data_IF_364906594006
#
_entry.id   IF_364906594006
#
_cell.length_a   1.000
_cell.length_b   1.000
_cell.length_c   1.000
_cell.angle_alpha   90.00
_cell.angle_beta   90.00
_cell.angle_gamma   90.00
#
_symmetry.space_group_name_H-M   'P 1'
#
loop_
_entity.id
_entity.type
_entity.pdbx_description
1 polymer ?
#
# COMPACT_ATOMS: atom_id res chain seq x y z
N UNK A 1 -14.53 20.30 -11.75
CA UNK A 1 -15.33 19.62 -10.73
C UNK A 1 -16.22 20.71 -9.71
N UNK A 2 -16.85 21.05 -9.66
CA UNK A 2 -16.87 22.01 -8.45
C UNK A 2 -18.12 21.22 -7.32
N UNK A 3 -17.81 21.47 -6.11
CA UNK A 3 -18.50 21.11 -4.88
C UNK A 3 -19.22 21.66 -4.40
N UNK A 4 -20.34 21.11 -3.30
CA UNK A 4 -20.65 22.13 -2.48
C UNK A 4 -21.02 21.03 -1.13
N UNK A 5 -21.19 21.81 0.08
CA UNK A 5 -20.87 21.05 1.20
C UNK A 5 -22.43 21.28 1.76
N UNK A 6 -23.80 20.84 2.02
CA UNK A 6 -24.43 21.08 2.67
C UNK A 6 -24.63 20.48 3.98
N UNK A 7 -25.21 21.60 5.18
CA UNK A 7 -25.55 21.11 6.21
C UNK A 7 -26.52 20.11 6.30
N UNK A 8 -26.65 18.67 7.46
CA UNK A 8 -27.72 18.11 7.28
C UNK A 8 -29.07 18.36 7.76
N UNK A 9 -29.61 19.79 8.65
CA UNK A 9 -30.49 20.74 8.58
C UNK A 9 -31.41 20.84 7.56
N UNK A 10 -30.07 21.21 6.15
CA UNK A 10 -30.68 21.73 5.16
C UNK A 10 -31.40 20.72 4.19
N UNK A 11 -31.26 19.03 4.20
CA UNK A 11 -31.20 17.84 3.83
C UNK A 11 -32.94 18.11 2.85
N UNK A 12 -34.07 18.79 3.53
CA UNK A 12 -35.29 19.08 3.25
C UNK A 12 -34.93 19.90 1.85
N UNK A 13 -34.14 21.35 1.95
CA UNK A 13 -34.26 22.07 1.25
C UNK A 13 -33.35 21.31 -0.32
N UNK A 14 -31.85 20.24 0.28
CA UNK A 14 -31.52 19.37 -1.14
C UNK A 14 -31.96 18.68 -2.09
N UNK A 15 -33.41 18.19 -1.29
CA UNK A 15 -34.26 17.34 -1.80
C UNK A 15 -35.39 18.04 -2.65
N UNK A 16 -35.70 19.08 -2.34
CA UNK A 16 -36.17 20.15 -3.12
C UNK A 16 -35.97 20.39 -4.29
N UNK A 17 -34.63 20.86 -3.77
CA UNK A 17 -33.43 21.11 -4.88
C UNK A 17 -33.55 19.89 -5.83
N UNK A 18 -33.23 18.81 -5.80
CA UNK A 18 -33.30 17.56 -6.91
C UNK A 18 -34.40 17.35 -6.91
N UNK A 19 -36.10 17.57 -6.65
CA UNK A 19 -37.04 17.12 -7.34
C UNK A 19 -37.55 18.22 -7.80
N UNK A 20 -36.77 19.85 -7.84
CA UNK A 20 -37.16 20.76 -9.43
C UNK A 20 -35.86 20.43 -10.10
N UNK A 21 -34.88 19.30 -10.52
CA UNK A 21 -33.51 18.87 -11.14
C UNK A 21 -32.75 20.79 -11.23
N UNK A 22 -32.58 21.33 -9.72
CA UNK A 22 -32.07 22.65 -10.07
C UNK A 22 -31.21 22.53 -8.65
N UNK A 23 -29.38 22.35 -9.02
CA UNK A 23 -28.58 22.28 -7.81
C UNK A 23 -27.76 22.87 -7.49
N UNK A 24 -27.81 24.04 -6.34
CA UNK A 24 -27.07 25.24 -6.49
C UNK A 24 -25.60 24.48 -5.92
N UNK A 25 -24.74 25.29 -6.07
CA UNK A 25 -23.24 25.03 -5.95
C UNK A 25 -22.70 26.30 -6.06
N UNK A 26 -21.88 26.60 -5.20
CA UNK A 26 -21.49 27.79 -4.94
C UNK A 26 -22.58 29.03 -4.89
N UNK A 27 -22.20 30.12 -6.22
CA UNK A 27 -23.04 30.81 -7.04
C UNK A 27 -23.95 30.49 -7.86
N UNK A 28 -23.50 29.36 -8.36
CA UNK A 28 -24.31 28.89 -9.90
C UNK A 28 -25.38 27.91 -9.13
N UNK A 29 -26.25 27.80 -10.01
CA UNK A 29 -27.31 26.70 -10.36
C UNK A 29 -27.13 25.47 -11.51
N UNK A 30 -26.66 24.07 -10.96
CA UNK A 30 -26.57 23.45 -12.08
C UNK A 30 -28.00 22.30 -12.55
N UNK A 31 -28.14 22.58 -13.55
CA UNK A 31 -29.57 22.18 -13.78
C UNK A 31 -29.75 21.05 -14.46
N UNK A 32 -29.98 19.85 -13.58
CA UNK A 32 -30.99 18.23 -14.54
C UNK A 32 -31.72 18.27 -14.68
N UNK A 33 -32.13 18.43 -15.67
CA UNK A 33 -33.95 18.98 -16.26
C UNK A 33 -33.68 18.27 -17.97
N UNK A 34 -34.32 17.37 -18.18
CA UNK A 34 -34.52 17.60 -20.00
C UNK A 34 -36.25 18.31 -20.18
N UNK A 35 -36.24 18.67 -21.64
CA UNK A 35 -37.26 19.44 -21.89
C UNK A 35 -38.17 18.09 -22.74
N UNK A 36 -39.29 17.99 -22.47
CA UNK A 36 -40.59 17.26 -22.53
C UNK A 36 -41.57 18.20 -23.71
N UNK A 37 -41.78 18.80 -24.57
CA UNK A 37 -42.55 19.43 -25.39
C UNK A 37 -42.04 20.75 -25.02
N UNK A 38 -42.95 21.63 -24.17
CA UNK A 38 -42.15 23.10 -23.98
C UNK A 38 -42.01 22.87 -22.31
N UNK A 39 -42.64 22.04 -21.49
CA UNK A 39 -41.54 22.13 -20.15
C UNK A 39 -40.58 21.73 -19.39
N UNK A 40 -39.82 21.64 -18.56
CA UNK A 40 -38.71 21.45 -18.23
C UNK A 40 -39.07 20.00 -17.21
N UNK A 41 -38.78 19.18 -17.20
CA UNK A 41 -38.78 17.60 -16.70
C UNK A 41 -37.51 17.51 -15.33
N UNK A 42 -37.65 17.58 -14.32
CA UNK A 42 -36.34 16.86 -14.06
C UNK A 42 -35.67 15.34 -14.11
N UNK A 43 -34.76 15.41 -14.27
CA UNK A 43 -34.34 13.84 -14.75
C UNK A 43 -34.71 13.39 -13.26
N UNK A 44 -34.88 11.82 -13.46
CA UNK A 44 -35.18 11.12 -12.34
C UNK A 44 -34.09 10.82 -11.73
N UNK A 45 -33.90 10.06 -10.12
CA UNK A 45 -33.20 9.22 -9.77
C UNK A 45 -32.99 8.44 -10.08
N UNK A 46 -31.43 7.82 -11.14
CA UNK A 46 -31.20 6.55 -11.89
C UNK A 46 -30.68 5.30 -10.88
N UNK A 47 -29.99 6.15 -9.72
CA UNK A 47 -29.17 4.65 -8.85
C UNK A 47 -28.97 5.60 -7.38
N UNK A 48 -28.84 4.59 -6.46
CA UNK A 48 -28.74 4.90 -5.10
C UNK A 48 -27.25 3.40 -4.51
N UNK A 49 -26.46 3.86 -4.68
CA UNK A 49 -25.40 2.83 -4.40
C UNK A 49 -24.89 3.21 -2.69
N UNK A 50 -24.16 2.16 -1.96
CA UNK A 50 -23.50 2.25 -0.96
C UNK A 50 -22.17 2.13 -1.69
N UNK A 51 -20.88 2.91 -0.84
CA UNK A 51 -19.50 2.91 -1.68
C UNK A 51 -18.56 2.17 -0.61
N UNK A 52 -18.04 1.30 -0.09
CA UNK A 52 -17.18 0.94 0.99
C UNK A 52 -15.69 2.46 0.32
N UNK A 53 -15.14 2.91 1.68
CA UNK A 53 -14.04 3.60 1.80
C UNK A 53 -13.27 3.40 0.71
N UNK A 54 -13.32 2.14 0.16
CA UNK A 54 -11.78 2.19 -1.18
C UNK A 54 -12.76 2.62 -2.15
N UNK A 55 -13.78 2.42 -3.04
CA UNK A 55 -14.88 3.38 -4.14
C UNK A 55 -14.94 4.29 -3.66
N UNK A 56 -15.08 4.96 -3.07
CA UNK A 56 -15.22 6.44 -2.19
C UNK A 56 -13.69 6.97 -3.02
N UNK A 57 -13.19 6.58 -1.83
CA UNK A 57 -11.82 7.43 -2.43
C UNK A 57 -11.24 7.51 -3.66
N UNK A 58 -11.26 6.06 -4.47
CA UNK A 58 -10.97 6.46 -5.71
C UNK A 58 -12.08 7.06 -6.20
N UNK A 59 -13.31 7.03 -6.37
CA UNK A 59 -14.51 8.00 -7.45
C UNK A 59 -14.87 9.46 -6.77
N UNK A 60 -14.71 9.72 -5.56
CA UNK A 60 -15.13 11.21 -4.62
C UNK A 60 -13.62 11.76 -4.19
N UNK A 61 -12.66 11.01 -3.78
CA UNK A 61 -11.61 11.50 -2.93
C UNK A 61 -11.99 11.65 -1.36
N UNK A 62 -13.04 10.69 -0.78
CA UNK A 62 -13.35 11.00 0.51
C UNK A 62 -12.63 9.61 1.44
N UNK A 63 -12.30 9.83 2.46
CA UNK A 63 -12.26 8.76 3.55
C UNK A 63 -12.73 7.71 4.16
N UNK A 64 -14.04 7.90 3.59
CA UNK A 64 -15.45 7.28 4.65
C UNK A 64 -15.75 6.77 3.67
N UNK A 65 -16.82 5.59 3.97
CA UNK A 65 -17.87 4.81 3.42
C UNK A 65 -18.88 6.08 2.85
N UNK A 66 -19.68 5.68 1.78
CA UNK A 66 -20.68 6.63 1.48
C UNK A 66 -21.99 6.15 0.60
N UNK A 67 -22.91 6.74 1.32
CA UNK A 67 -24.28 6.54 0.13
C UNK A 67 -24.25 7.66 -0.61
N UNK A 68 -24.33 7.13 -2.15
CA UNK A 68 -24.06 7.91 -3.43
C UNK A 68 -25.71 8.20 -3.86
N UNK A 69 -26.36 9.25 -4.62
CA UNK A 69 -27.38 9.33 -5.35
C UNK A 69 -26.80 9.76 -6.40
N UNK A 70 -27.43 9.00 -7.46
CA UNK A 70 -26.69 9.21 -8.54
C UNK A 70 -27.59 10.12 -9.75
N UNK A 71 -27.47 11.28 -9.79
CA UNK A 71 -28.67 11.50 -10.79
C UNK A 71 -27.71 11.88 -12.00
N UNK A 72 -28.51 11.13 -13.20
CA UNK A 72 -27.72 11.33 -14.66
C UNK A 72 -28.67 11.42 -15.20
N UNK A 73 -28.30 12.05 -16.85
CA UNK A 73 -29.03 12.37 -18.22
C UNK A 73 -28.17 12.64 -19.03
N UNK A 74 -28.48 12.26 -20.50
CA UNK A 74 -28.12 12.47 -21.78
C UNK A 74 -28.89 13.98 -21.91
N UNK A 75 -28.32 14.88 -22.17
CA UNK A 75 -29.40 15.88 -22.93
C UNK A 75 -29.33 15.86 -24.27
N UNK A 76 -30.60 15.05 -24.56
CA UNK A 76 -30.88 14.90 -25.65
C UNK A 76 -31.50 15.80 -26.33
N UNK A 77 -30.59 16.82 -27.58
CA UNK A 77 -31.42 17.62 -28.71
C UNK A 77 -32.41 16.55 -29.16
N UNK A 78 -33.92 17.04 -29.41
CA UNK A 78 -34.56 16.52 -30.48
C UNK A 78 -34.01 16.29 -32.05
N UNK A 79 -33.89 15.44 -33.10
CA UNK A 79 -33.32 15.53 -34.19
C UNK A 79 -33.74 16.35 -34.83
N UNK A 80 -34.72 17.72 -34.86
CA UNK A 80 -34.71 18.66 -35.35
C UNK A 80 -34.34 19.66 -34.83
N UNK A 81 -34.03 19.94 -33.61
CA UNK A 81 -33.23 20.69 -32.98
C UNK A 81 -31.15 20.50 -33.41
N UNK A 82 -30.73 19.39 -33.40
CA UNK A 82 -29.52 19.14 -34.22
C UNK A 82 -29.45 19.71 -34.93
N UNK A 83 -30.03 19.33 -36.25
CA UNK A 83 -30.46 19.67 -37.73
C UNK A 83 -30.29 21.13 -37.77
N UNK A 84 -31.40 21.96 -36.99
CA UNK A 84 -30.97 23.73 -36.78
C UNK A 84 -29.82 23.91 -36.35
N UNK A 85 -29.40 23.27 -35.22
CA UNK A 85 -27.89 23.58 -34.31
C UNK A 85 -26.93 23.35 -36.03
N UNK A 86 -26.92 22.17 -36.11
CA UNK A 86 -25.88 22.23 -37.22
C UNK A 86 -25.79 22.82 -38.63
N UNK A 87 -26.76 23.08 -39.00
CA UNK A 87 -27.06 23.83 -40.04
C UNK A 87 -26.51 25.37 -40.07
N UNK A 88 -27.37 26.08 -38.92
CA UNK A 88 -26.57 27.24 -38.66
C UNK A 88 -25.50 27.08 -37.83
N UNK A 89 -24.13 26.19 -37.78
CA UNK A 89 -23.05 26.17 -37.90
C UNK A 89 -21.97 26.07 -39.04
N UNK A 90 -22.90 25.25 -40.09
CA UNK A 90 -22.37 25.16 -41.25
C UNK A 90 -22.38 26.63 -42.45
N UNK A 91 -23.67 27.60 -41.57
CA UNK A 91 -23.67 28.76 -41.98
C UNK A 91 -23.07 29.86 -41.41
N UNK A 92 -22.38 29.60 -40.62
CA UNK A 92 -21.29 30.72 -40.10
C UNK A 92 -20.14 31.12 -40.85
N UNK A 93 -19.66 32.21 -40.87
CA UNK A 93 -18.21 32.80 -41.44
C UNK A 93 -17.36 31.97 -41.62
N UNK A 94 -17.08 30.93 -40.40
CA UNK A 94 -16.23 30.33 -40.29
C UNK A 94 -16.92 28.94 -40.30
N UNK A 95 -17.18 28.10 -41.08
CA UNK A 95 -18.16 27.39 -41.12
C UNK A 95 -17.71 26.10 -40.25
N UNK A 96 -18.32 25.10 -39.29
CA UNK A 96 -18.39 23.72 -38.52
C UNK A 96 -18.89 23.20 -39.30
N UNK A 97 -18.52 22.06 -39.64
CA UNK A 97 -19.14 20.51 -39.91
C UNK A 97 -19.94 19.43 -38.79
N UNK A 98 -21.32 20.98 -38.35
CA UNK A 98 -21.84 20.49 -37.31
C UNK A 98 -21.32 20.07 -35.75
N UNK A 99 -22.01 20.09 -34.80
CA UNK A 99 -21.79 20.00 -33.31
C UNK A 99 -20.55 19.75 -33.29
N UNK A 100 -20.66 18.34 -34.09
CA UNK A 100 -19.22 17.22 -33.60
C UNK A 100 -18.09 17.86 -34.02
N UNK A 101 -17.94 17.98 -34.85
CA UNK A 101 -16.91 18.54 -35.58
C UNK A 101 -16.30 20.13 -35.07
N UNK A 102 -17.35 21.07 -34.91
CA UNK A 102 -16.61 22.05 -33.49
C UNK A 102 -16.23 21.52 -32.24
N UNK A 103 -17.22 20.80 -31.56
CA UNK A 103 -16.63 19.75 -30.21
C UNK A 103 -15.02 19.84 -30.57
N UNK A 104 -14.57 18.83 -31.55
CA UNK A 104 -13.34 18.26 -31.69
C UNK A 104 -12.32 19.65 -31.86
N UNK A 105 -12.47 20.39 -32.94
CA UNK A 105 -11.11 21.59 -33.09
C UNK A 105 -11.67 22.49 -32.70
N UNK A 106 -12.31 23.21 -32.02
CA UNK A 106 -12.34 24.17 -31.28
C UNK A 106 -12.72 23.64 -29.91
N UNK A 107 -12.79 23.12 -29.43
CA UNK A 107 -13.22 22.54 -27.52
C UNK A 107 -11.67 21.39 -27.22
N UNK A 108 -11.70 21.24 -28.75
CA UNK A 108 -10.02 19.60 -28.50
C UNK A 108 -10.52 18.66 -28.24
N UNK A 109 -11.84 18.02 -27.79
CA UNK A 109 -12.47 16.95 -27.52
C UNK A 109 -12.03 15.92 -28.78
N UNK A 110 -11.24 14.67 -28.28
CA UNK A 110 -11.29 13.32 -29.47
C UNK A 110 -12.53 13.39 -29.77
N UNK A 111 -12.47 12.34 -31.50
CA UNK A 111 -13.44 12.51 -32.26
C UNK A 111 -14.93 11.66 -31.32
N UNK A 112 -14.05 10.50 -30.99
CA UNK A 112 -15.50 9.33 -30.04
C UNK A 112 -16.21 10.05 -29.13
N UNK A 113 -15.59 11.23 -28.64
CA UNK A 113 -16.28 12.10 -27.39
C UNK A 113 -16.88 13.19 -28.05
N UNK A 114 -16.13 13.88 -28.94
CA UNK A 114 -17.04 14.76 -29.96
C UNK A 114 -18.39 14.27 -30.31
N UNK A 115 -18.60 13.15 -30.92
CA UNK A 115 -20.36 12.55 -31.54
C UNK A 115 -20.74 12.23 -30.59
N UNK A 116 -20.91 11.71 -28.90
CA UNK A 116 -21.61 11.45 -28.34
C UNK A 116 -22.38 12.84 -27.36
N UNK A 117 -23.77 12.48 -26.89
CA UNK A 117 -24.70 13.97 -26.52
C UNK A 117 -24.16 13.77 -25.13
N UNK A 118 -24.29 15.00 -24.94
CA UNK A 118 -23.47 15.73 -23.58
C UNK A 118 -24.59 14.84 -22.65
N UNK A 119 -23.83 14.53 -21.41
CA UNK A 119 -24.50 13.91 -20.21
C UNK A 119 -24.41 14.91 -19.03
N UNK A 120 -25.82 15.22 -18.52
CA UNK A 120 -25.18 16.11 -16.92
C UNK A 120 -25.80 14.80 -16.00
N UNK A 121 -24.77 14.97 -15.15
CA UNK A 121 -24.42 13.55 -13.80
C UNK A 121 -24.25 15.21 -12.96
N UNK A 122 -24.98 14.51 -11.69
CA UNK A 122 -24.91 14.87 -10.08
C UNK A 122 -24.81 13.93 -9.34
N UNK A 123 -23.66 13.68 -8.30
CA UNK A 123 -23.80 12.73 -7.93
C UNK A 123 -23.81 13.56 -5.99
N UNK A 124 -24.86 13.04 -5.37
CA UNK A 124 -25.13 13.69 -4.02
C UNK A 124 -24.46 12.66 -2.99
N UNK A 125 -23.18 12.92 -2.02
CA UNK A 125 -22.90 12.17 -1.54
C UNK A 125 -22.95 12.25 0.03
N UNK A 126 -23.49 11.34 0.80
CA UNK A 126 -23.41 11.20 2.33
C UNK A 126 -22.62 10.11 3.08
N UNK A 127 -21.30 10.64 3.16
CA UNK A 127 -20.59 10.13 4.08
C UNK A 127 -20.95 9.57 5.29
N UNK A 128 -20.09 8.55 5.48
CA UNK A 128 -20.49 7.80 6.62
C UNK A 128 -19.70 8.21 7.56
N UNK A 129 -19.18 9.00 8.57
CA UNK A 129 -17.90 9.74 8.83
C UNK A 129 -17.41 8.46 10.06
N UNK A 130 -17.28 6.84 9.62
CA UNK A 130 -17.06 6.39 10.81
C UNK A 130 -15.56 5.15 9.64
N UNK A 131 -14.66 5.14 10.23
CA UNK A 131 -13.63 4.29 9.65
C UNK A 131 -12.73 3.44 10.64
N UNK A 132 -12.07 2.87 10.89
CA UNK A 132 -10.75 2.17 11.62
C UNK A 132 -10.09 2.92 11.27
N UNK A 133 -9.08 3.20 12.39
CA UNK A 133 -7.67 3.92 12.30
C UNK A 133 -6.48 2.87 12.44
N UNK A 134 -5.89 4.16 11.60
CA UNK A 134 -4.62 3.26 10.83
C UNK A 134 -3.43 3.15 11.86
N UNK A 135 -3.92 3.32 13.21
CA UNK A 135 -3.24 3.06 14.26
C UNK A 135 -3.46 1.96 15.11
N UNK A 136 -4.32 1.10 14.45
CA UNK A 136 -4.87 -0.14 14.69
C UNK A 136 -3.51 -1.48 14.56
N UNK A 137 -3.48 -2.22 15.30
CA UNK A 137 -2.59 -3.16 15.58
C UNK A 137 -2.91 -4.49 16.15
N UNK A 138 -2.22 -5.88 15.50
CA UNK A 138 -2.58 -6.57 16.02
C UNK A 138 -0.96 -7.72 16.68
N UNK A 139 -0.88 -7.58 17.54
CA UNK A 139 0.32 -7.62 18.54
C UNK A 139 0.42 -9.47 19.56
N UNK A 140 0.54 -10.55 18.87
CA UNK A 140 0.14 -12.11 19.16
C UNK A 140 -1.28 -12.25 19.02
N UNK A 141 -1.86 -12.32 20.57
CA UNK A 141 -3.70 -12.02 21.19
C UNK A 141 -4.08 -10.91 20.55
N UNK A 142 -3.45 -9.59 21.24
CA UNK A 142 -4.14 -8.65 21.43
C UNK A 142 -4.41 -7.74 20.50
N UNK A 143 -5.55 -7.78 19.92
CA UNK A 143 -6.26 -6.85 19.01
C UNK A 143 -6.41 -5.42 19.86
N UNK A 144 -5.32 -4.55 18.83
CA UNK A 144 -5.89 -2.96 19.32
C UNK A 144 -6.89 -2.41 18.18
N UNK A 145 -7.83 -2.05 18.32
CA UNK A 145 -8.57 -1.39 17.43
C UNK A 145 -9.07 0.16 17.71
N UNK A 146 -8.62 1.06 16.95
CA UNK A 146 -8.85 2.82 17.13
C UNK A 146 -9.65 2.49 15.97
N UNK A 147 -10.84 3.83 16.72
CA UNK A 147 -12.03 4.21 15.50
C UNK A 147 -12.25 5.48 15.63
N UNK A 148 -11.85 6.04 14.19
CA UNK A 148 -11.97 7.33 14.05
C UNK A 148 -13.84 7.64 13.13
N UNK A 149 -14.52 8.01 14.10
CA UNK A 149 -15.81 8.72 13.90
C UNK A 149 -15.95 9.86 14.01
N UNK A 150 -17.22 10.60 13.28
CA UNK A 150 -17.44 11.98 13.81
C UNK A 150 -18.23 12.18 14.79
N UNK A 151 -18.51 13.24 15.74
CA UNK A 151 -18.56 13.28 17.09
C UNK A 151 -20.35 13.50 16.61
N UNK A 152 -20.74 13.78 15.71
CA UNK A 152 -22.34 14.09 15.70
C UNK A 152 -22.97 12.86 15.18
N UNK A 153 -22.12 11.24 15.00
CA UNK A 153 -22.62 10.43 14.78
C UNK A 153 -23.01 9.58 16.41
N UNK A 154 -24.23 8.67 16.57
CA UNK A 154 -24.47 7.99 17.73
C UNK A 154 -23.69 7.11 17.30
N UNK A 155 -22.77 6.94 18.54
CA UNK A 155 -21.90 5.81 18.17
C UNK A 155 -22.19 4.23 19.31
N UNK A 156 -23.73 4.24 19.48
CA UNK A 156 -24.33 3.08 19.69
C UNK A 156 -24.39 2.06 18.82
N UNK A 157 -24.76 2.42 17.51
CA UNK A 157 -25.01 1.90 16.56
C UNK A 157 -23.86 1.60 16.00
N UNK A 158 -22.47 1.74 16.20
CA UNK A 158 -21.30 1.16 15.65
C UNK A 158 -21.09 -0.11 16.41
N UNK A 159 -20.27 -0.70 15.48
CA UNK A 159 -20.34 -2.26 16.05
C UNK A 159 -18.75 -2.49 15.26
N UNK A 160 -18.00 -3.40 16.06
CA UNK A 160 -16.81 -4.26 15.18
C UNK A 160 -17.12 -5.68 15.19
N UNK A 161 -17.27 -6.32 14.60
CA UNK A 161 -16.95 -7.40 13.78
C UNK A 161 -15.77 -8.25 13.71
N UNK A 162 -14.91 -9.07 14.21
CA UNK A 162 -13.77 -9.56 14.38
C UNK A 162 -13.78 -11.36 13.81
N UNK A 163 -13.40 -11.34 12.75
CA UNK A 163 -13.05 -12.84 12.23
C UNK A 163 -11.32 -12.83 12.03
N UNK A 164 -10.95 -14.11 13.18
CA UNK A 164 -9.60 -14.64 13.25
C UNK A 164 -9.72 -16.21 12.51
N UNK A 165 -8.68 -16.10 12.09
CA UNK A 165 -8.19 -17.54 11.67
C UNK A 165 -6.92 -17.76 11.95
N UNK A 166 -6.76 -19.07 12.72
CA UNK A 166 -5.81 -19.54 13.61
C UNK A 166 -4.81 -20.65 12.63
N UNK A 167 -3.95 -20.88 12.86
CA UNK A 167 -3.09 -21.59 12.57
C UNK A 167 -3.17 -22.93 11.62
N UNK A 168 -4.40 -23.60 12.86
CA UNK A 168 -4.76 -24.91 12.40
C UNK A 168 -6.13 -24.89 11.39
N UNK A 169 -5.89 -23.77 10.98
CA UNK A 169 -7.54 -23.30 9.96
C UNK A 169 -8.60 -23.28 10.39
N UNK A 170 -8.65 -23.34 11.93
CA UNK A 170 -10.32 -22.82 12.57
C UNK A 170 -9.96 -21.85 12.26
N UNK A 171 -11.36 -21.14 12.09
CA UNK A 171 -12.18 -19.47 12.51
C UNK A 171 -12.82 -19.23 13.73
N UNK A 172 -12.52 -18.00 14.06
CA UNK A 172 -13.23 -17.43 15.49
C UNK A 172 -13.82 -16.38 14.98
N UNK A 173 -15.01 -15.98 15.34
CA UNK A 173 -15.72 -14.97 15.47
C UNK A 173 -16.74 -14.48 16.47
N UNK A 174 -16.06 -12.66 16.31
CA UNK A 174 -16.94 -12.41 17.62
C UNK A 174 -17.54 -10.63 16.94
N UNK A 175 -18.30 -10.57 17.54
CA UNK A 175 -18.84 -9.16 17.34
C UNK A 175 -18.46 -8.25 18.68
N UNK A 176 -18.28 -6.96 18.80
CA UNK A 176 -18.11 -6.32 19.38
C UNK A 176 -18.89 -5.26 19.89
N UNK A 177 -19.80 -4.18 20.44
CA UNK A 177 -20.59 -2.99 20.58
C UNK A 177 -19.55 -2.13 21.23
N UNK A 178 -19.72 -1.03 20.61
CA UNK A 178 -19.23 0.39 21.45
C UNK A 178 -20.02 0.74 22.49
N UNK A 179 -19.36 0.05 23.72
CA UNK A 179 -20.44 0.08 24.87
C UNK A 179 -20.52 1.68 25.78
N UNK A 180 -19.25 2.54 24.97
CA UNK A 180 -19.08 3.62 25.66
C UNK A 180 -18.68 4.49 24.18
N UNK A 181 -17.84 5.76 24.29
CA UNK A 181 -17.58 6.79 23.66
C UNK A 181 -16.10 6.11 23.48
N UNK A 182 -15.92 5.47 23.98
CA UNK A 182 -13.94 5.26 23.65
C UNK A 182 -14.00 4.70 22.43
N UNK A 183 -12.85 5.39 21.00
CA UNK A 183 -12.32 5.25 20.35
C UNK A 183 -11.34 4.18 20.04
N UNK A 184 -11.05 3.83 20.85
CA UNK A 184 -10.27 2.66 21.61
C UNK A 184 -10.45 1.32 21.82
N UNK A 185 -10.61 0.40 21.09
CA UNK A 185 -10.60 -0.90 21.54
C UNK A 185 -9.76 -1.72 21.77
N UNK A 186 -9.25 -2.62 22.55
CA UNK A 186 -8.27 -4.07 23.25
C UNK A 186 -9.53 -5.06 23.21
N UNK A 187 -9.40 -6.09 22.38
CA UNK A 187 -10.08 -7.20 21.89
C UNK A 187 -8.79 -8.33 22.33
N UNK A 188 -8.80 -8.89 23.69
CA UNK A 188 -7.86 -10.64 23.55
C UNK A 188 -8.78 -11.50 22.60
N UNK A 189 -7.75 -12.05 21.83
CA UNK A 189 -8.31 -13.50 20.74
C UNK A 189 -7.99 -14.65 21.90
N UNK A 190 -8.98 -15.68 21.65
CA UNK A 190 -8.94 -16.64 22.59
C UNK A 190 -7.58 -17.60 21.73
N UNK A 191 -7.23 -17.24 20.98
CA UNK A 191 -5.51 -17.78 20.54
C UNK A 191 -5.01 -16.98 19.89
N UNK A 192 -3.47 -16.95 19.17
CA UNK A 192 -2.96 -16.53 18.40
C UNK A 192 -3.38 -16.48 17.02
N UNK A 193 -3.97 -15.64 16.42
CA UNK A 193 -4.28 -15.45 14.84
C UNK A 193 -3.02 -16.00 13.85
N UNK A 194 -3.34 -16.34 12.45
CA UNK A 194 -2.69 -16.67 11.55
C UNK A 194 -2.89 -15.25 10.76
N UNK A 195 -4.66 -15.02 10.47
CA UNK A 195 -4.72 -13.94 10.07
C UNK A 195 -6.28 -13.69 10.82
N UNK A 196 -6.46 -11.99 10.69
CA UNK A 196 -7.66 -11.48 11.94
C UNK A 196 -8.21 -10.07 10.97
N UNK A 197 -9.59 -10.12 10.25
CA UNK A 197 -10.11 -9.30 10.10
C UNK A 197 -10.96 -8.71 10.70
N UNK A 198 -11.01 -7.07 10.28
CA UNK A 198 -11.75 -6.41 11.16
C UNK A 198 -12.60 -5.86 10.53
N UNK A 199 -13.77 -5.79 10.82
CA UNK A 199 -15.18 -4.99 10.15
C UNK A 199 -16.18 -4.29 11.31
N UNK A 200 -15.74 -2.76 10.81
CA UNK A 200 -16.86 -1.48 11.42
C UNK A 200 -17.89 -1.73 10.56
N UNK A 201 -19.24 -2.14 11.54
CA UNK A 201 -20.28 -2.14 11.61
C UNK A 201 -21.14 -0.79 12.23
N UNK A 202 -21.62 0.19 10.71
CA UNK A 202 -22.86 0.81 11.26
C UNK A 202 -24.35 1.01 10.76
N UNK A 203 -25.07 0.65 11.90
CA UNK A 203 -26.80 0.63 11.57
C UNK A 203 -26.45 -0.70 10.45
N UNK A 204 -25.78 -2.26 10.88
CA UNK A 204 -26.07 -2.88 9.37
C UNK A 204 -25.44 -3.23 8.62
N UNK A 205 -24.27 -1.99 8.66
CA UNK A 205 -23.65 -1.48 7.18
C UNK A 205 -22.32 -1.72 7.70
N UNK A 206 -21.51 -2.49 6.42
CA UNK A 206 -20.09 -2.57 6.73
C UNK A 206 -19.40 -1.41 6.09
N UNK A 207 -18.96 -0.20 6.66
CA UNK A 207 -18.53 0.96 6.70
C UNK A 207 -16.72 1.10 6.05
N UNK A 208 -15.62 0.10 6.68
CA UNK A 208 -14.58 -0.13 6.50
C UNK A 208 -13.98 -1.05 7.22
N UNK A 209 -12.96 -1.97 6.97
CA UNK A 209 -12.36 -3.12 6.69
C UNK A 209 -10.68 -3.13 6.87
N UNK A 210 -10.36 -3.73 8.03
CA UNK A 210 -9.13 -3.95 8.33
C UNK A 210 -8.59 -5.33 8.07
N UNK A 211 -7.14 -5.61 7.70
CA UNK A 211 -6.85 -7.52 7.59
C UNK A 211 -5.23 -6.89 8.33
N UNK A 212 -5.43 -8.12 9.44
CA UNK A 212 -4.17 -8.47 9.59
C UNK A 212 -3.73 -9.62 9.56
N UNK A 213 -2.34 -9.90 9.36
CA UNK A 213 -2.59 -11.24 8.86
C UNK A 213 -0.47 -11.08 9.69
N UNK A 214 -0.55 -12.31 10.72
CA UNK A 214 0.81 -12.48 11.89
C UNK A 214 1.85 -13.57 11.10
N UNK A 215 1.30 -14.00 9.89
CA UNK A 215 2.51 -14.04 9.17
C UNK A 215 2.21 -13.87 7.54
N UNK A 216 2.67 -12.49 6.92
CA UNK A 216 2.43 -12.64 5.31
C UNK A 216 3.31 -13.04 4.22
N UNK A 217 4.47 -13.51 5.04
CA UNK A 217 5.28 -14.55 4.36
C UNK A 217 5.42 -16.22 4.60
N UNK A 218 5.22 -16.29 3.36
CA UNK A 218 4.82 -17.96 3.26
C UNK A 218 6.48 -19.24 3.91
N UNK A 219 7.31 -18.33 3.66
CA UNK A 219 9.11 -18.76 3.84
C UNK A 219 8.95 -18.93 5.73
N UNK A 220 8.39 -18.01 6.38
CA UNK A 220 8.38 -17.80 7.59
C UNK A 220 7.48 -18.61 8.22
N UNK A 221 6.18 -18.77 7.90
CA UNK A 221 5.46 -19.37 8.12
C UNK A 221 5.70 -20.94 8.10
N UNK A 222 6.81 -21.71 7.40
CA UNK A 222 6.82 -22.98 7.25
C UNK A 222 7.96 -23.47 7.95
N UNK A 223 9.09 -22.16 8.51
CA UNK A 223 9.71 -22.33 9.37
C UNK A 223 8.87 -22.34 10.61
N UNK A 224 8.09 -21.92 11.13
CA UNK A 224 7.59 -21.87 12.01
C UNK A 224 6.85 -23.64 12.56
N UNK A 225 5.96 -23.92 11.43
CA UNK A 225 5.59 -25.34 10.78
C UNK A 225 6.56 -26.60 11.32
N UNK A 226 7.92 -26.04 10.70
CA UNK A 226 9.23 -27.09 11.27
C UNK A 226 9.64 -26.54 12.52
N UNK A 227 9.17 -25.94 13.36
CA UNK A 227 9.19 -25.96 15.28
C UNK A 227 10.03 -24.88 15.34
N UNK A 228 10.89 -24.08 14.34
CA UNK A 228 11.62 -22.92 13.83
C UNK A 228 10.54 -21.73 14.32
N UNK A 229 10.64 -21.07 15.41
CA UNK A 229 9.92 -20.01 16.08
C UNK A 229 10.84 -18.83 15.49
N UNK A 230 10.48 -17.50 15.51
CA UNK A 230 10.98 -16.44 14.87
C UNK A 230 12.04 -16.19 16.12
N UNK A 231 11.51 -16.23 17.50
CA UNK A 231 12.78 -16.09 18.75
C UNK A 231 13.80 -17.05 19.00
N UNK A 232 13.22 -18.19 18.03
CA UNK A 232 14.60 -19.46 18.07
C UNK A 232 14.95 -19.19 16.97
N UNK A 233 14.91 -18.41 15.94
CA UNK A 233 15.57 -18.18 14.74
C UNK A 233 16.27 -16.95 15.20
N UNK A 234 16.26 -16.00 15.54
CA UNK A 234 17.07 -14.61 15.82
C UNK A 234 17.86 -15.20 17.10
N UNK A 235 17.70 -16.22 17.98
CA UNK A 235 18.79 -16.67 18.97
C UNK A 235 19.56 -17.56 18.11
N UNK A 236 19.14 -18.20 17.65
CA UNK A 236 20.25 -19.37 16.61
C UNK A 236 21.53 -18.47 16.02
N UNK A 237 20.23 -17.39 14.99
CA UNK A 237 21.80 -15.61 14.20
C UNK A 237 22.85 -15.51 15.46
N UNK A 238 22.13 -14.66 16.51
CA UNK A 238 23.10 -14.32 17.24
C UNK A 238 23.65 -15.29 17.99
N UNK A 239 23.90 -16.17 18.19
CA UNK A 239 24.57 -17.50 19.06
C UNK A 239 25.50 -18.37 18.45
N UNK A 240 24.90 -18.13 17.17
CA UNK A 240 25.60 -19.64 16.06
C UNK A 240 27.08 -18.70 16.03
N UNK A 241 27.81 -19.86 15.49
CA UNK A 241 29.52 -19.64 15.28
C UNK A 241 29.90 -20.41 14.28
N UNK A 242 31.26 -20.22 13.63
CA UNK A 242 31.56 -20.49 12.35
C UNK A 242 30.36 -20.35 11.18
N UNK A 243 30.62 -21.84 10.62
CA UNK A 243 29.30 -22.65 9.58
C UNK A 243 28.01 -22.56 9.94
N UNK A 244 27.59 -22.23 11.28
CA UNK A 244 25.76 -22.23 11.66
C UNK A 244 25.66 -21.13 11.34
N UNK A 245 26.58 -20.35 11.29
CA UNK A 245 26.06 -18.90 11.36
C UNK A 245 25.67 -18.30 9.88
N UNK A 246 26.69 -19.14 9.04
CA UNK A 246 26.53 -18.65 7.47
C UNK A 246 25.16 -19.62 7.30
N UNK A 247 25.13 -21.06 7.64
CA UNK A 247 23.59 -21.28 7.54
C UNK A 247 22.29 -20.37 7.73
N UNK A 248 22.36 -19.83 9.30
CA UNK A 248 21.07 -19.24 9.41
C UNK A 248 21.51 -18.02 8.55
N UNK A 249 22.32 -17.09 8.10
CA UNK A 249 22.32 -16.23 7.53
C UNK A 249 21.62 -16.50 6.25
N UNK A 250 22.19 -18.04 5.51
CA UNK A 250 21.40 -18.00 4.28
C UNK A 250 19.75 -18.25 4.18
N UNK A 251 19.69 -19.09 5.46
CA UNK A 251 17.98 -19.17 5.78
C UNK A 251 17.64 -18.24 5.76
N UNK A 252 18.00 -16.56 6.59
CA UNK A 252 17.63 -15.30 6.51
C UNK A 252 17.20 -14.70 5.10
N UNK A 253 18.17 -15.04 4.47
CA UNK A 253 18.27 -14.67 3.28
C UNK A 253 17.17 -14.91 2.14
N UNK A 254 16.97 -16.47 2.60
CA UNK A 254 16.10 -16.95 2.08
C UNK A 254 14.62 -16.82 1.96
N UNK A 255 14.67 -16.58 3.61
CA UNK A 255 13.14 -16.09 4.39
C UNK A 255 12.76 -14.50 3.52
N UNK A 256 13.99 -13.69 3.12
CA UNK A 256 13.88 -12.26 2.87
C UNK A 256 13.70 -12.62 0.86
N UNK A 257 13.18 -13.77 0.20
CA UNK A 257 12.70 -13.60 -0.76
C UNK A 257 13.63 -13.72 -1.70
N UNK A 258 14.75 -13.98 -1.28
CA UNK A 258 16.19 -14.62 -2.43
C UNK A 258 16.14 -16.14 -2.80
N UNK A 259 17.15 -16.37 -3.40
CA UNK A 259 17.27 -17.66 -3.76
C UNK A 259 18.68 -17.84 -3.34
N UNK A 260 19.42 -18.25 -2.34
CA UNK A 260 20.70 -18.02 -1.85
C UNK A 260 21.47 -20.06 -2.30
N UNK A 261 22.70 -19.84 -2.50
CA UNK A 261 23.27 -20.81 -2.59
C UNK A 261 24.23 -20.69 -1.75
N UNK A 262 24.15 -21.40 -0.73
CA UNK A 262 25.54 -21.67 0.68
C UNK A 262 27.11 -22.32 0.02
N UNK A 263 28.03 -21.87 0.08
CA UNK A 263 29.10 -22.98 -0.30
C UNK A 263 30.06 -22.83 0.96
N UNK A 264 29.65 -22.18 2.03
CA UNK A 264 30.95 -22.20 2.77
C UNK A 264 31.25 -23.61 3.23
N UNK A 265 32.43 -23.85 3.50
CA UNK A 265 32.90 -25.26 4.18
C UNK A 265 33.07 -26.31 2.56
N UNK A 266 33.05 -25.81 1.22
CA UNK A 266 33.18 -26.23 0.11
C UNK A 266 35.01 -26.02 -0.09
N UNK A 267 35.48 -27.11 -0.93
CA UNK A 267 37.19 -26.99 -1.50
C UNK A 267 36.65 -25.88 -2.39
N UNK A 268 35.97 -24.63 -2.59
CA UNK A 268 35.60 -23.78 -3.70
C UNK A 268 36.51 -23.09 -2.91
N UNK A 269 37.24 -22.24 -4.30
CA UNK A 269 37.46 -20.69 -3.78
C UNK A 269 36.17 -19.72 -3.87
N UNK A 270 35.08 -20.08 -3.38
CA UNK A 270 33.97 -19.39 -3.27
C UNK A 270 33.64 -18.59 -2.25
N UNK A 271 32.69 -17.38 -2.26
CA UNK A 271 32.04 -16.81 -1.08
C UNK A 271 31.30 -17.71 -0.13
N UNK A 272 31.48 -17.30 0.94
CA UNK A 272 30.37 -18.26 2.05
C UNK A 272 29.01 -18.54 1.11
N UNK A 273 28.44 -17.48 0.51
CA UNK A 273 26.80 -17.41 0.26
C UNK A 273 26.70 -16.35 -0.87
N UNK A 274 26.37 -17.26 -2.25
CA UNK A 274 25.46 -16.39 -3.39
C UNK A 274 24.06 -16.28 -3.01
N UNK A 275 23.27 -14.88 -3.90
CA UNK A 275 22.33 -15.31 -3.08
C UNK A 275 21.48 -14.38 -4.43
N UNK A 276 20.24 -14.92 -5.42
CA UNK A 276 19.74 -14.12 -6.39
C UNK A 276 18.83 -13.16 -5.91
N UNK A 277 18.05 -12.32 -6.60
CA UNK A 277 16.82 -12.40 -6.29
C UNK A 277 15.63 -12.87 -7.42
N UNK A 278 14.89 -13.04 -7.28
CA UNK A 278 13.82 -14.01 -8.10
C UNK A 278 13.72 -13.40 -9.61
N UNK A 279 13.51 -12.31 -9.71
CA UNK A 279 14.18 -11.33 -11.07
C UNK A 279 15.17 -11.40 -11.67
N UNK A 280 16.32 -11.86 -11.24
CA UNK A 280 17.76 -12.30 -11.45
C UNK A 280 18.61 -10.48 -12.06
N UNK A 281 18.10 -9.86 -11.38
CA UNK A 281 18.77 -8.06 -11.69
C UNK A 281 19.56 -8.15 -10.78
N UNK A 282 19.53 -8.57 -9.32
CA UNK A 282 20.42 -8.61 -8.61
C UNK A 282 20.82 -9.52 -7.56
N UNK A 283 22.49 -8.88 -7.65
CA UNK A 283 23.10 -10.70 -6.71
C UNK A 283 24.01 -9.77 -5.37
N UNK A 284 23.44 -10.99 -4.20
CA UNK A 284 24.54 -10.37 -2.83
C UNK A 284 25.54 -11.77 -3.41
N UNK A 285 27.30 -10.89 -3.07
CA UNK A 285 27.89 -11.78 -2.87
C UNK A 285 28.67 -11.71 -1.46
N UNK A 286 28.15 -12.74 -0.30
CA UNK A 286 28.14 -12.54 0.86
C UNK A 286 28.92 -13.65 1.50
N UNK A 287 29.78 -12.83 2.52
CA UNK A 287 30.77 -13.28 3.64
C UNK A 287 30.01 -13.18 4.96
N UNK A 288 30.59 -14.51 5.67
CA UNK A 288 30.02 -14.58 7.36
C UNK A 288 31.15 -14.41 8.34
N UNK A 289 31.43 -13.81 8.89
CA UNK A 289 32.72 -13.88 10.06
C UNK A 289 31.36 -13.73 11.58
N UNK A 290 32.10 -14.40 12.49
CA UNK A 290 31.75 -13.92 14.16
C UNK A 290 33.02 -13.57 14.58
N UNK A 291 33.85 -13.23 13.47
CA UNK A 291 35.52 -12.69 14.49
C UNK A 291 35.35 -11.76 13.92
N UNK A 292 36.46 -10.33 13.65
CA UNK A 292 36.52 -9.31 13.46
C UNK A 292 36.36 -9.20 11.84
N UNK A 293 35.73 -8.08 11.00
CA UNK A 293 35.19 -7.94 9.55
C UNK A 293 36.50 -8.74 8.74
N UNK A 294 37.49 -8.13 9.16
CA UNK A 294 38.89 -8.09 8.04
C UNK A 294 39.70 -8.88 8.84
N UNK A 295 39.59 -10.19 9.28
CA UNK A 295 40.65 -11.28 9.76
C UNK A 295 40.66 -11.85 8.63
N UNK A 296 42.11 -12.14 8.23
CA UNK A 296 42.10 -12.90 7.31
C UNK A 296 42.78 -12.06 6.32
N UNK A 297 41.47 -10.69 6.08
CA UNK A 297 42.02 -9.90 4.21
C UNK A 297 40.30 -10.47 3.57
N UNK A 298 39.47 -10.63 4.70
CA UNK A 298 38.25 -11.58 4.29
C UNK A 298 37.82 -10.29 3.59
N UNK A 299 37.47 -9.18 3.73
CA UNK A 299 37.06 -7.38 2.89
C UNK A 299 37.49 -7.47 1.64
N UNK A 300 38.71 -7.80 1.66
CA UNK A 300 39.68 -7.91 0.15
C UNK A 300 39.53 -8.97 -0.94
N UNK A 301 39.31 -10.30 0.08
CA UNK A 301 39.01 -11.60 -0.82
C UNK A 301 37.33 -11.07 -1.45
N UNK A 302 36.10 -10.23 -0.42
CA UNK A 302 35.17 -10.31 -1.09
C UNK A 302 35.08 -9.23 -2.15
N UNK A 303 35.56 -7.86 -2.15
CA UNK A 303 35.71 -7.04 -3.14
C UNK A 303 36.52 -8.13 -4.53
N UNK A 304 37.56 -8.55 -4.30
CA UNK A 304 37.67 -9.10 -5.38
C UNK A 304 37.04 -10.82 -5.96
N UNK A 305 36.56 -11.50 -5.30
CA UNK A 305 35.21 -12.12 -5.72
C UNK A 305 34.46 -11.75 -6.33
N UNK A 306 33.63 -10.47 -5.91
CA UNK A 306 32.72 -9.73 -5.76
C UNK A 306 32.88 -9.16 -7.78
N UNK A 307 33.84 -8.85 -7.61
CA UNK A 307 34.52 -8.06 -9.04
C UNK A 307 34.82 -8.94 -10.03
N UNK A 308 35.05 -9.96 -10.00
CA UNK A 308 35.29 -10.82 -11.04
C UNK A 308 33.82 -11.62 -11.55
N UNK A 309 33.09 -11.71 -10.70
CA UNK A 309 31.74 -12.19 -10.19
C UNK A 309 30.75 -11.15 -11.54
N UNK A 310 30.97 -10.13 -11.03
CA UNK A 310 30.17 -8.70 -11.60
C UNK A 310 30.73 -8.56 -13.05
N UNK A 311 32.09 -8.81 -13.47
CA UNK A 311 32.57 -9.24 -14.53
C UNK A 311 31.77 -10.22 -16.03
N UNK A 312 31.87 -11.52 -14.81
CA UNK A 312 30.89 -12.24 -15.82
C UNK A 312 29.86 -11.67 -15.87
N UNK A 313 28.69 -11.42 -14.50
CA UNK A 313 28.03 -11.26 -15.12
C UNK A 313 27.13 -9.38 -15.16
N UNK A 314 27.53 -9.21 -16.42
CA UNK A 314 27.39 -7.65 -16.68
C UNK A 314 25.70 -7.18 -16.34
N UNK A 315 25.04 -8.12 -16.84
CA UNK A 315 23.73 -7.46 -16.78
C UNK A 315 23.25 -7.79 -15.00
N UNK A 316 23.42 -8.18 -14.26
CA UNK A 316 23.14 -8.18 -13.17
C UNK A 316 24.05 -6.99 -12.08
N UNK A 317 23.21 -6.48 -11.21
CA UNK A 317 23.73 -5.48 -9.76
C UNK A 317 24.21 -6.61 -8.85
N UNK A 318 25.72 -6.55 -8.66
CA UNK A 318 26.33 -7.61 -8.03
C UNK A 318 27.00 -6.58 -6.61
N UNK A 319 26.10 -6.89 -5.46
CA UNK A 319 26.79 -6.25 -3.99
C UNK A 319 27.33 -6.59 -2.79
N UNK A 320 28.35 -7.04 -2.69
CA UNK A 320 29.18 -7.18 -1.82
C UNK A 320 28.18 -7.31 -0.25
N UNK A 321 28.70 -7.91 0.64
CA UNK A 321 27.76 -7.91 1.80
C UNK A 321 28.66 -9.00 2.36
N UNK A 322 28.94 -8.44 4.04
CA UNK A 322 29.81 -8.65 4.93
C UNK A 322 28.75 -8.81 6.37
N UNK A 323 28.08 -10.34 6.38
CA UNK A 323 27.42 -10.50 7.92
C UNK A 323 28.26 -11.12 8.86
N UNK A 324 27.66 -10.12 9.91
CA UNK A 324 28.53 -10.51 11.22
C UNK A 324 27.84 -10.11 12.52
N UNK A 325 27.91 -11.23 12.98
CA UNK A 325 27.74 -11.37 15.07
C UNK A 325 28.29 -10.34 15.27
N UNK A 326 29.42 -9.34 15.41
CA UNK A 326 29.58 -7.82 15.78
C UNK A 326 28.57 -7.25 15.95
N UNK A 327 27.96 -6.39 16.82
CA UNK A 327 27.59 -5.26 17.28
C UNK A 327 28.33 -4.34 16.57
N UNK A 328 26.83 -3.34 15.61
CA UNK A 328 27.43 -1.99 15.17
C UNK A 328 28.92 -1.15 15.85
N UNK A 329 28.55 -0.93 16.78
CA UNK A 329 29.20 -0.07 18.14
C UNK A 329 31.05 -0.95 18.22
N UNK A 330 30.68 -2.41 17.99
CA UNK A 330 32.20 -3.11 18.22
C UNK A 330 32.73 -2.96 17.03
N UNK A 331 32.68 -2.20 15.77
CA UNK A 331 33.10 -2.78 15.00
C UNK A 331 34.73 -1.52 15.07
N UNK A 332 36.06 -1.47 14.56
CA UNK A 332 37.02 -1.10 14.14
C UNK A 332 37.01 -0.20 13.29
N UNK A 333 37.34 0.75 13.28
CA UNK A 333 37.23 1.85 12.59
C UNK A 333 37.90 1.76 11.02
N UNK A 334 39.36 0.69 10.81
CA UNK A 334 39.89 0.51 9.83
C UNK A 334 39.23 -0.41 8.94
N UNK A 335 38.39 -1.40 9.74
CA UNK A 335 37.37 -2.26 8.75
C UNK A 335 36.20 -1.47 7.74
N UNK A 336 35.50 -0.29 8.70
CA UNK A 336 34.86 0.16 8.64
C UNK A 336 34.65 0.85 7.29
N UNK A 337 36.29 1.60 7.34
CA UNK A 337 36.97 2.76 5.80
C UNK A 337 37.48 1.77 4.74
N UNK A 338 37.95 0.56 5.04
CA UNK A 338 38.18 -0.32 4.41
C UNK A 338 36.42 -0.87 3.20
N UNK A 339 35.69 -0.97 4.10
CA UNK A 339 34.33 -1.58 3.64
C UNK A 339 33.95 -0.54 2.53
N UNK A 340 33.73 1.11 3.33
CA UNK A 340 33.65 1.98 2.73
C UNK A 340 34.33 2.19 1.41
N UNK A 341 35.74 2.24 1.61
CA UNK A 341 36.23 2.14 0.34
C UNK A 341 35.97 1.08 -1.11
N UNK A 342 35.76 0.00 -0.49
CA UNK A 342 35.65 -1.16 -1.44
C UNK A 342 34.23 -1.68 -1.55
N UNK A 343 32.81 -0.70 -0.95
CA UNK A 343 31.62 -0.20 -1.40
C UNK A 343 30.95 -1.83 -1.06
N UNK A 344 31.74 -2.34 0.07
CA UNK A 344 30.88 -3.61 0.81
C UNK A 344 29.96 -3.14 2.28
N UNK A 345 28.83 -3.73 1.97
CA UNK A 345 27.62 -3.71 3.03
C UNK A 345 27.92 -4.32 4.50
N UNK A 346 28.10 -3.67 5.53
CA UNK A 346 28.30 -4.29 6.61
C UNK A 346 27.14 -4.39 7.40
N UNK A 347 26.42 -5.90 7.37
CA UNK A 347 24.91 -6.23 8.02
C UNK A 347 25.56 -6.74 9.47
N UNK A 348 25.34 -6.29 10.56
CA UNK A 348 25.68 -6.41 11.68
C UNK A 348 24.75 -7.44 12.75
N UNK A 349 25.01 -7.98 14.10
CA UNK A 349 24.01 -8.23 14.66
C UNK A 349 22.99 -7.32 15.02
N UNK A 350 22.95 -5.83 14.82
CA UNK A 350 21.62 -5.02 14.83
C UNK A 350 20.94 -5.13 13.69
N UNK A 351 21.10 -5.01 12.75
CA UNK A 351 20.84 -5.42 11.47
C UNK A 351 19.81 -6.45 11.01
N UNK A 352 20.81 -7.48 11.60
CA UNK A 352 20.14 -9.35 11.91
C UNK A 352 18.32 -9.07 12.01
N UNK A 353 17.96 -8.25 13.54
CA UNK A 353 16.96 -7.84 14.17
C UNK A 353 16.10 -7.33 12.70
N UNK A 354 16.56 -6.37 12.37
CA UNK A 354 15.71 -5.49 11.41
C UNK A 354 15.23 -6.38 9.94
N UNK A 355 15.94 -7.12 9.57
CA UNK A 355 16.04 -7.98 8.71
C UNK A 355 15.05 -9.62 8.71
N UNK A 356 15.25 -9.60 10.17
CA UNK A 356 14.08 -10.47 10.66
C UNK A 356 12.87 -10.23 10.96
N UNK A 357 12.56 -8.89 11.36
CA UNK A 357 11.51 -8.25 10.96
C UNK A 357 10.72 -7.76 9.66
N UNK A 358 11.40 -7.57 8.66
CA UNK A 358 11.06 -7.28 7.17
C UNK A 358 11.18 -8.72 6.69
N UNK A 359 11.65 -9.75 7.27
CA UNK A 359 11.53 -11.30 6.67
C UNK A 359 9.84 -11.92 7.83
N UNK A 360 9.58 -11.43 8.31
CA UNK A 360 8.39 -11.56 9.19
C UNK A 360 6.80 -10.52 7.91
N UNK A 361 7.13 -9.40 7.60
CA UNK A 361 6.36 -9.01 6.79
C UNK A 361 6.50 -9.43 5.48
N UNK A 362 5.57 -9.13 4.19
CA UNK A 362 6.07 -9.88 3.11
C UNK A 362 7.33 -9.19 2.48
N UNK A 363 8.24 -9.92 2.24
CA UNK A 363 9.36 -8.77 2.04
C UNK A 363 9.67 -8.37 0.06
N UNK A 364 9.58 -7.12 0.17
CA UNK A 364 9.74 -6.46 -1.03
C UNK A 364 11.12 -6.37 -1.38
N UNK A 365 11.50 -6.82 -2.47
CA UNK A 365 12.74 -6.92 -3.05
C UNK A 365 13.56 -5.50 -2.94
N UNK A 366 12.84 -5.00 -3.43
CA UNK A 366 13.17 -3.19 -3.48
C UNK A 366 13.55 -2.37 -2.40
N UNK A 367 12.77 -2.95 -1.07
CA UNK A 367 13.03 -2.21 0.05
C UNK A 367 13.93 -3.36 1.05
N UNK A 368 14.55 -4.41 0.72
CA UNK A 368 15.49 -5.18 0.80
C UNK A 368 16.93 -4.45 0.27
N UNK A 369 16.96 -4.16 -1.13
CA UNK A 369 18.17 -4.07 -1.94
C UNK A 369 18.24 -2.14 -1.63
N UNK A 370 17.61 -1.21 -0.98
CA UNK A 370 17.64 -0.32 -0.17
C UNK A 370 18.65 -0.04 0.96
N UNK A 371 17.85 -1.27 1.83
CA UNK A 371 18.35 -1.28 2.95
C UNK A 371 19.61 -2.12 3.34
N UNK A 372 20.04 -2.78 2.47
CA UNK A 372 21.30 -3.27 1.87
C UNK A 372 22.64 -2.20 1.96
N UNK A 373 21.63 -1.37 0.60
CA UNK A 373 22.94 -0.72 -0.05
C UNK A 373 23.26 0.33 1.11
N UNK A 374 22.14 0.98 1.86
CA UNK A 374 22.18 1.52 3.39
C UNK A 374 23.23 1.63 4.07
N UNK A 375 23.39 0.35 4.35
CA UNK A 375 24.71 -0.40 4.94
C UNK A 375 26.27 -0.75 5.25
N UNK A 376 25.98 0.41 3.59
CA UNK A 376 28.11 0.23 2.95
C UNK A 376 28.15 2.13 3.96
N UNK A 377 28.65 1.69 4.64
CA UNK A 377 29.78 2.59 5.35
C UNK A 377 29.86 3.87 4.70
N UNK A 378 29.88 5.21 4.71
CA UNK A 378 29.72 6.65 4.54
C UNK A 378 30.77 6.51 4.70
N UNK A 379 32.37 7.03 4.23
CA UNK A 379 33.35 8.30 5.36
C UNK A 379 32.67 9.42 5.39
N UNK A 380 32.85 9.72 6.96
CA UNK A 380 32.51 10.81 7.63
C UNK A 380 33.73 11.92 6.75
N UNK A 381 33.60 12.58 5.29
CA UNK A 381 34.47 13.17 5.05
C UNK A 381 34.75 14.25 6.74
N UNK A 382 35.76 13.79 6.86
CA UNK A 382 36.40 15.31 8.08
C UNK A 382 36.27 16.40 7.14
N UNK A 383 35.49 17.11 8.18
CA UNK A 383 35.29 18.40 7.92
C UNK A 383 36.91 19.07 8.20
N UNK A 384 36.75 20.15 7.71
CA UNK A 384 38.25 20.93 7.80
C UNK A 384 39.12 20.93 9.48
N UNK A 385 38.36 20.46 10.57
CA UNK A 385 38.91 20.59 11.90
C UNK A 385 38.20 19.36 12.49
N UNK A 386 39.17 18.13 11.86
CA UNK A 386 38.93 17.42 13.30
C UNK A 386 38.56 15.65 11.86
#
# INVERSE_FOLDING_TARGET
MSHERWKKEKIGDLLDCIAKGELPIGKDVVHIKYQQGQEWKPYEIQDYQFRNRTRTRSEFGLEFATFALRIWGSVLFDNERLRRIDSALRSCEHPWDGLADLREHFVGLPFDTANRPDAAMADIIAPLNVRLGDDSTLNDRILKVSIVSDPALDSRHISLSVISTVSNGSTLRAQYSLKNKKRLLKIELPSRPAKADVIAIYRGVDVDRLEFSTSSNPRIALLEQLGLTLDAFQSRLENSQGRDFERWSSILLQSLGMSPGHFGGTNLDAPDIIAFSDDAEWLLVAECTVAEPDLGGKLTKLASRTKQIGTALKSMTVTPVLFTAKPRNLLNKTDVEKASKEQIAILTKDDIIDLLKMARETPQLEKLQKYVLSKIPHQVSAGPFG
#
